data_IF_014100376628
#
_entry.id   IF_014100376628
#
_cell.length_a   1.000
_cell.length_b   1.000
_cell.length_c   1.000
_cell.angle_alpha   90.00
_cell.angle_beta   90.00
_cell.angle_gamma   90.00
#
_symmetry.space_group_name_H-M   'P 1'
#
loop_
_entity.id
_entity.type
_entity.pdbx_description
1 polymer ?
#
# COMPACT_ATOMS: atom_id res chain seq x y z
N UNK A 1 -40.61 -62.51 31.93
CA UNK A 1 -41.19 -60.95 31.51
C UNK A 1 -40.49 -59.92 32.40
N UNK A 2 -39.10 -59.53 32.28
CA UNK A 2 -38.97 -58.35 32.78
C UNK A 2 -37.38 -57.82 32.24
N UNK A 3 -37.09 -57.68 31.13
CA UNK A 3 -35.59 -57.46 31.04
C UNK A 3 -35.64 -56.33 29.76
N UNK A 4 -36.29 -55.67 29.45
CA UNK A 4 -36.73 -54.87 27.92
C UNK A 4 -36.78 -53.60 27.79
N UNK A 5 -36.86 -52.91 29.12
CA UNK A 5 -36.92 -51.87 29.20
C UNK A 5 -36.18 -50.58 30.11
N UNK A 6 -34.93 -50.87 29.84
CA UNK A 6 -33.63 -50.10 30.71
C UNK A 6 -32.96 -49.44 29.93
N UNK A 7 -32.74 -49.69 28.16
CA UNK A 7 -32.36 -49.17 27.33
C UNK A 7 -32.62 -47.40 26.36
N UNK A 8 -33.23 -47.13 27.24
CA UNK A 8 -33.90 -46.09 26.27
C UNK A 8 -33.91 -45.11 27.16
N UNK A 9 -32.70 -44.60 28.21
CA UNK A 9 -32.54 -43.11 28.79
C UNK A 9 -31.53 -42.85 28.87
N UNK A 10 -30.44 -42.74 28.11
CA UNK A 10 -29.04 -42.05 27.96
C UNK A 10 -29.44 -40.50 27.80
N UNK A 11 -29.17 -39.39 28.12
CA UNK A 11 -29.63 -38.04 27.66
C UNK A 11 -28.73 -38.50 26.61
N UNK A 12 -29.07 -37.82 25.20
CA UNK A 12 -28.10 -37.63 24.23
C UNK A 12 -26.97 -36.42 24.28
N UNK A 13 -25.70 -37.31 24.83
CA UNK A 13 -24.70 -36.04 25.24
C UNK A 13 -24.31 -35.46 23.93
N UNK A 14 -24.75 -34.43 23.58
CA UNK A 14 -24.67 -32.99 22.66
C UNK A 14 -23.11 -32.94 21.96
N UNK A 15 -22.58 -33.96 21.07
CA UNK A 15 -20.99 -33.88 20.69
C UNK A 15 -21.33 -32.30 20.89
N UNK A 16 -19.57 -32.34 21.55
CA UNK A 16 -19.14 -30.57 21.41
C UNK A 16 -18.60 -30.57 20.24
N UNK A 17 -19.31 -30.10 18.91
CA UNK A 17 -18.62 -29.77 17.74
C UNK A 17 -17.60 -28.43 18.30
N UNK A 18 -16.96 -28.58 18.62
CA UNK A 18 -15.86 -27.43 19.14
C UNK A 18 -15.08 -27.21 17.30
N UNK A 19 -15.40 -26.33 16.76
CA UNK A 19 -14.71 -26.37 15.24
C UNK A 19 -13.39 -26.56 15.05
N UNK A 20 -12.60 -27.69 14.56
CA UNK A 20 -11.44 -26.99 14.39
C UNK A 20 -10.92 -25.80 13.36
N UNK A 21 -11.81 -25.34 12.41
CA UNK A 21 -11.21 -23.94 12.10
C UNK A 21 -11.34 -23.17 13.04
N UNK A 22 -11.86 -22.89 14.50
CA UNK A 22 -11.32 -21.96 15.41
C UNK A 22 -10.25 -21.51 15.64
N UNK A 23 -9.47 -23.00 15.32
CA UNK A 23 -8.08 -22.90 15.97
C UNK A 23 -7.28 -22.81 15.02
N UNK A 24 -7.24 -23.19 13.80
CA UNK A 24 -6.55 -22.47 12.55
C UNK A 24 -6.77 -20.58 12.45
N UNK A 25 -7.81 -20.03 12.74
CA UNK A 25 -8.12 -18.51 13.13
C UNK A 25 -7.27 -17.43 14.15
N UNK A 26 -6.66 -18.70 14.68
CA UNK A 26 -5.94 -18.33 16.17
C UNK A 26 -4.33 -18.11 15.28
N UNK A 27 -4.04 -19.37 15.02
CA UNK A 27 -2.67 -19.37 14.79
C UNK A 27 -2.38 -18.50 13.36
N UNK A 28 -3.23 -18.14 12.62
CA UNK A 28 -3.32 -16.99 11.53
C UNK A 28 -2.84 -15.67 11.88
N UNK A 29 -3.45 -15.41 12.90
CA UNK A 29 -3.37 -14.00 13.54
C UNK A 29 -1.66 -13.52 13.77
N UNK A 30 -0.75 -14.26 13.92
CA UNK A 30 0.32 -13.73 13.83
C UNK A 30 1.04 -13.25 12.21
N UNK A 31 0.74 -14.71 11.69
CA UNK A 31 1.05 -13.87 10.14
C UNK A 31 0.41 -13.16 9.65
N UNK A 32 -0.88 -12.79 10.11
CA UNK A 32 -1.86 -11.38 9.12
C UNK A 32 -0.71 -10.32 10.09
N UNK A 33 -0.97 -10.64 10.84
CA UNK A 33 0.03 -9.48 11.50
C UNK A 33 1.30 -8.86 11.07
N UNK A 34 2.34 -9.39 10.31
CA UNK A 34 3.54 -9.44 9.90
C UNK A 34 2.85 -9.14 8.28
N UNK A 35 2.04 -9.80 7.55
CA UNK A 35 1.73 -9.53 6.48
C UNK A 35 1.13 -8.02 6.20
N UNK A 36 0.38 -7.62 7.52
CA UNK A 36 -0.26 -6.15 7.72
C UNK A 36 1.26 -5.07 7.76
N UNK A 37 1.57 -5.68 8.28
CA UNK A 37 3.10 -4.40 8.64
C UNK A 37 3.71 -4.76 7.18
N UNK A 38 4.39 -5.45 6.71
CA UNK A 38 4.88 -5.42 5.59
C UNK A 38 3.74 -4.85 4.43
N UNK A 39 2.44 -5.25 3.81
CA UNK A 39 1.76 -4.26 3.36
C UNK A 39 1.68 -3.05 4.01
N UNK A 40 1.75 -2.65 4.82
CA UNK A 40 1.43 -1.04 5.02
C UNK A 40 2.64 -0.12 4.92
N UNK A 41 4.03 -0.77 4.78
CA UNK A 41 5.28 -0.34 4.98
C UNK A 41 5.73 -0.27 3.71
N UNK A 42 5.32 -1.18 2.71
CA UNK A 42 5.43 -1.25 1.11
C UNK A 42 4.14 -0.12 0.48
N UNK A 43 3.18 -0.04 1.26
CA UNK A 43 2.59 0.97 0.80
C UNK A 43 3.08 2.43 1.13
N UNK A 44 3.59 2.60 2.00
CA UNK A 44 3.64 3.69 2.55
C UNK A 44 4.97 4.12 1.88
N UNK A 45 6.05 2.98 1.72
CA UNK A 45 7.00 3.81 0.54
C UNK A 45 6.82 4.03 -0.96
N UNK A 46 5.77 3.24 -1.67
CA UNK A 46 4.70 3.37 -2.89
C UNK A 46 4.62 4.76 -3.06
N UNK A 47 3.27 5.26 -1.74
CA UNK A 47 2.88 6.47 -1.74
C UNK A 47 4.22 7.10 -1.78
N UNK A 48 4.84 7.36 -0.90
CA UNK A 48 5.62 8.38 -0.33
C UNK A 48 7.15 8.92 -1.17
N UNK A 49 7.61 7.61 -1.86
CA UNK A 49 8.95 7.32 -2.69
C UNK A 49 8.73 7.42 -4.02
N UNK A 50 7.58 7.15 -4.55
CA UNK A 50 7.53 6.79 -6.12
C UNK A 50 6.40 7.41 -6.51
N UNK A 51 6.29 8.68 -6.79
CA UNK A 51 5.61 9.34 -8.22
C UNK A 51 6.17 9.26 -9.69
N UNK A 52 5.13 8.38 -10.41
CA UNK A 52 6.43 8.02 -11.71
C UNK A 52 5.93 9.52 -12.05
N UNK A 53 6.95 10.28 -12.96
CA UNK A 53 6.86 11.41 -13.39
C UNK A 53 7.16 11.51 -14.96
N UNK A 54 6.61 11.88 -16.03
CA UNK A 54 7.04 11.58 -17.47
C UNK A 54 8.03 13.30 -17.95
N UNK A 55 8.84 13.37 -18.41
CA UNK A 55 9.29 14.38 -18.96
C UNK A 55 9.10 15.11 -20.40
N UNK A 56 8.47 16.54 -20.48
CA UNK A 56 7.73 16.53 -21.91
C UNK A 56 8.43 17.32 -22.54
N UNK A 57 9.51 17.66 -21.91
CA UNK A 57 10.41 18.81 -22.59
C UNK A 57 12.03 18.85 -22.87
N UNK A 58 12.43 19.45 -23.64
CA UNK A 58 13.93 19.01 -24.04
C UNK A 58 14.94 20.21 -23.02
N UNK A 59 14.19 20.96 -22.23
CA UNK A 59 15.16 21.94 -21.58
C UNK A 59 16.17 21.69 -20.66
N UNK A 60 15.87 19.93 -20.27
CA UNK A 60 17.17 19.35 -19.60
C UNK A 60 18.06 18.65 -20.35
N UNK A 61 18.02 18.84 -21.47
CA UNK A 61 19.20 18.06 -22.71
C UNK A 61 20.53 19.06 -22.10
N UNK A 62 21.72 17.95 -21.76
CA UNK A 62 21.51 16.71 -21.98
C UNK A 62 21.23 15.49 -20.55
N UNK A 63 21.12 16.05 -19.67
CA UNK A 63 20.57 15.74 -18.43
C UNK A 63 19.34 14.47 -18.65
N UNK A 64 18.62 14.58 -19.28
CA UNK A 64 17.10 13.95 -18.80
C UNK A 64 16.50 13.77 -20.68
N UNK A 65 15.97 13.35 -21.54
CA UNK A 65 15.34 13.04 -22.87
C UNK A 65 14.21 13.54 -22.54
N UNK A 66 13.75 13.90 -23.53
CA UNK A 66 12.05 14.44 -23.93
C UNK A 66 12.00 12.28 -24.28
N UNK A 67 11.05 11.79 -23.41
CA UNK A 67 10.26 10.61 -23.45
C UNK A 67 10.65 9.92 -22.18
N UNK A 68 11.31 10.56 -20.95
CA UNK A 68 11.98 9.83 -19.91
C UNK A 68 10.78 9.83 -18.76
N UNK A 69 11.25 8.46 -18.11
CA UNK A 69 10.16 8.10 -17.42
C UNK A 69 11.06 8.34 -15.94
N UNK A 70 10.70 9.39 -15.32
CA UNK A 70 11.59 9.08 -13.92
C UNK A 70 10.63 8.87 -12.50
N UNK A 71 11.02 8.58 -11.72
CA UNK A 71 10.21 7.85 -10.38
C UNK A 71 10.84 9.04 -9.34
N UNK A 72 9.96 9.82 -8.89
CA UNK A 72 10.28 11.32 -8.35
C UNK A 72 10.22 11.18 -6.19
N UNK A 73 10.86 11.34 -5.82
CA UNK A 73 10.63 11.30 -4.29
C UNK A 73 10.65 12.47 -3.77
N UNK A 74 9.28 12.68 -3.39
CA UNK A 74 8.62 13.76 -2.78
C UNK A 74 9.11 14.56 -0.97
N UNK A 75 9.38 13.04 0.18
CA UNK A 75 9.36 13.64 1.36
C UNK A 75 10.73 13.71 1.20
N UNK A 76 12.10 13.90 0.86
CA UNK A 76 13.08 14.90 1.19
C UNK A 76 12.75 15.89 1.84
N UNK A 77 12.44 16.57 0.49
CA UNK A 77 12.16 18.14 0.21
C UNK A 77 10.97 18.85 1.45
N UNK A 78 10.35 18.14 2.27
CA UNK A 78 9.32 18.73 3.37
C UNK A 78 10.57 18.74 4.22
N UNK A 79 11.67 17.87 4.83
CA UNK A 79 12.24 17.84 5.61
C UNK A 79 13.72 18.74 5.47
N UNK A 80 14.25 19.11 4.31
CA UNK A 80 15.13 19.88 3.87
C UNK A 80 14.85 20.41 2.32
N UNK A 81 15.81 21.91 2.61
CA UNK A 81 15.59 22.94 1.04
C UNK A 81 16.06 22.41 0.17
N UNK A 82 15.86 22.70 -0.78
CA UNK A 82 16.87 22.12 -2.19
C UNK A 82 17.70 22.66 -2.11
N UNK A 83 19.08 22.30 -2.40
CA UNK A 83 20.62 22.85 -2.68
C UNK A 83 20.82 22.73 -4.09
N UNK A 84 21.69 23.44 -4.22
CA UNK A 84 22.07 24.04 -5.47
C UNK A 84 22.86 22.51 -6.26
N UNK A 85 21.90 22.05 -7.47
CA UNK A 85 22.50 20.89 -8.50
C UNK A 85 21.65 20.32 -7.84
N UNK A 86 20.47 20.16 -7.53
CA UNK A 86 19.27 19.22 -7.25
C UNK A 86 18.25 19.58 -8.91
N UNK A 87 17.72 18.26 -8.99
CA UNK A 87 16.86 18.42 -10.05
C UNK A 87 15.85 18.16 -8.93
N UNK A 88 14.77 19.40 -9.20
CA UNK A 88 13.49 19.34 -8.52
C UNK A 88 12.36 19.53 -9.18
N UNK A 89 10.95 18.94 -8.72
CA UNK A 89 9.78 18.72 -10.13
C UNK A 89 8.73 19.97 -9.34
N UNK A 90 8.59 20.89 -9.54
CA UNK A 90 7.75 21.67 -9.15
C UNK A 90 6.54 22.06 -9.79
N UNK A 91 5.31 22.46 -8.89
CA UNK A 91 4.10 22.71 -9.65
C UNK A 91 4.07 23.96 -10.58
N UNK A 92 3.86 24.20 -11.56
CA UNK A 92 3.48 25.18 -12.38
C UNK A 92 2.95 26.82 -11.71
N UNK A 93 3.72 28.01 -11.34
CA UNK A 93 2.85 29.18 -11.02
C UNK A 93 1.58 29.55 -11.37
N UNK A 94 0.21 29.96 -11.10
CA UNK A 94 -0.93 30.20 -11.28
C UNK A 94 -0.89 30.74 -12.86
N UNK A 95 -0.27 31.62 -13.33
CA UNK A 95 0.47 32.86 -14.63
C UNK A 95 0.66 31.10 -15.68
N UNK A 96 1.45 30.60 -15.40
CA UNK A 96 1.86 29.58 -16.26
C UNK A 96 0.63 28.94 -16.98
N UNK A 97 0.07 28.20 -15.82
CA UNK A 97 -1.59 27.56 -15.66
C UNK A 97 -2.04 28.24 -16.79
N UNK A 98 -2.69 29.36 -16.84
CA UNK A 98 -3.45 30.51 -17.87
C UNK A 98 -2.44 29.82 -19.26
N UNK A 99 -1.53 30.10 -19.44
CA UNK A 99 -0.92 29.68 -20.45
C UNK A 99 -0.90 28.13 -21.30
N UNK A 100 -1.28 27.61 -20.49
CA UNK A 100 -1.95 25.61 -20.57
C UNK A 100 -1.36 24.87 -20.16
N UNK A 101 0.15 25.12 -19.16
CA UNK A 101 1.01 24.74 -18.72
C UNK A 101 -0.09 23.51 -17.73
N UNK A 102 0.09 22.19 -17.66
CA UNK A 102 -1.37 21.48 -17.17
C UNK A 102 -0.24 21.17 -15.43
N UNK A 103 -0.83 20.86 -14.20
CA UNK A 103 -0.64 20.37 -12.89
C UNK A 103 0.29 19.23 -13.04
N UNK A 104 0.11 18.34 -14.45
CA UNK A 104 0.79 16.78 -14.32
C UNK A 104 1.76 16.58 -15.21
N UNK A 105 2.15 17.85 -15.40
CA UNK A 105 3.46 17.67 -16.40
C UNK A 105 4.61 18.28 -14.95
N UNK A 106 5.90 17.50 -15.49
CA UNK A 106 7.26 17.92 -14.75
C UNK A 106 7.98 18.66 -15.68
N UNK A 107 8.35 19.94 -14.69
CA UNK A 107 9.22 20.83 -15.67
C UNK A 107 10.24 20.74 -14.46
#
# INVERSE_FOLDING_TARGET
MTSEKESLNQPITANSITPWWLKIWQQQKENIKVLAIALSLSLLVRILIAEPRYIPSDSMIPTLEVGDRLVVEKVSYYFHPPVRGDIIVFQPPQQLQRYGYAKNQAF
#
